data_IF_779127944735
#
_entry.id   IF_779127944735
#
_cell.length_a   1.000
_cell.length_b   1.000
_cell.length_c   1.000
_cell.angle_alpha   90.00
_cell.angle_beta   90.00
_cell.angle_gamma   90.00
#
_symmetry.space_group_name_H-M   'P 1'
#
loop_
_entity.id
_entity.type
_entity.pdbx_description
1 polymer ?
#
# COMPACT_ATOMS: atom_id res chain seq x y z
N UNK A 1 12.37 -28.57 51.35
CA UNK A 1 12.08 -27.20 52.09
C UNK A 1 10.84 -26.35 51.32
N UNK A 2 10.80 -26.62 49.99
CA UNK A 2 10.53 -26.41 48.51
C UNK A 2 9.09 -26.03 48.82
N UNK A 3 8.14 -26.69 49.04
CA UNK A 3 6.78 -26.92 49.44
C UNK A 3 6.01 -25.78 50.67
N UNK A 4 6.78 -24.74 51.62
CA UNK A 4 6.34 -23.71 52.20
C UNK A 4 6.54 -22.77 51.57
N UNK A 5 7.53 -22.17 50.63
CA UNK A 5 7.12 -21.06 49.72
C UNK A 5 5.59 -21.03 49.02
N UNK A 6 5.69 -21.49 48.41
CA UNK A 6 4.02 -21.63 47.71
C UNK A 6 2.93 -21.13 48.15
N UNK A 7 2.90 -21.81 49.65
CA UNK A 7 1.98 -21.41 50.70
C UNK A 7 1.70 -19.62 51.02
N UNK A 8 3.10 -19.07 50.52
CA UNK A 8 3.41 -17.74 51.23
C UNK A 8 2.71 -16.65 49.74
N UNK A 9 3.20 -16.96 49.00
CA UNK A 9 2.90 -15.88 47.88
C UNK A 9 1.75 -16.31 47.20
N UNK A 10 1.22 -15.54 46.23
CA UNK A 10 0.14 -15.60 45.06
C UNK A 10 -0.02 -15.13 44.09
N UNK A 11 0.14 -15.46 42.88
CA UNK A 11 0.37 -14.55 41.21
C UNK A 11 -0.97 -14.15 41.27
N UNK A 12 -1.27 -12.61 41.17
CA UNK A 12 -2.12 -11.72 40.90
C UNK A 12 -2.16 -10.97 39.34
N UNK A 13 -2.71 -10.57 38.92
CA UNK A 13 -3.07 -10.11 37.49
C UNK A 13 -3.18 -8.67 37.50
N UNK A 14 -2.81 -7.63 36.77
CA UNK A 14 -2.61 -5.95 37.35
C UNK A 14 -3.25 -6.00 36.22
N UNK A 15 -3.94 -4.86 36.36
CA UNK A 15 -4.38 -3.78 35.38
C UNK A 15 -4.16 -2.93 35.16
N UNK A 16 -3.77 -1.82 34.04
CA UNK A 16 -3.61 -0.19 34.08
C UNK A 16 -4.65 0.66 34.62
N UNK A 17 -4.52 1.99 34.24
CA UNK A 17 -5.29 3.15 34.69
C UNK A 17 -6.39 3.05 33.63
N UNK A 18 -6.21 2.21 32.78
CA UNK A 18 -7.86 2.33 31.77
C UNK A 18 -8.91 0.94 31.74
N UNK A 19 -8.07 0.18 32.65
CA UNK A 19 -8.82 -1.33 33.32
C UNK A 19 -8.39 -2.01 32.55
N UNK A 20 -7.06 -2.50 31.48
CA UNK A 20 -6.63 -3.12 30.74
C UNK A 20 -5.14 -4.15 31.46
N UNK A 21 -5.45 -5.18 30.65
CA UNK A 21 -4.24 -6.07 31.56
C UNK A 21 -2.45 -5.96 31.05
N UNK A 22 -2.01 -5.47 32.32
CA UNK A 22 -0.42 -4.69 32.31
C UNK A 22 0.89 -5.80 32.32
N UNK A 23 0.62 -6.59 33.80
CA UNK A 23 1.07 -8.06 34.17
C UNK A 23 0.94 -8.40 34.92
N UNK A 24 1.47 -9.44 34.99
CA UNK A 24 1.55 -10.13 36.61
C UNK A 24 2.30 -9.84 37.72
N UNK A 25 1.82 -9.83 38.93
CA UNK A 25 2.25 -9.35 40.30
C UNK A 25 2.21 -10.54 41.28
N UNK A 26 2.95 -10.06 42.43
CA UNK A 26 2.91 -11.57 43.65
C UNK A 26 2.12 -10.91 44.93
N UNK A 27 1.04 -11.05 45.00
CA UNK A 27 0.68 -10.78 46.02
C UNK A 27 1.19 -11.57 47.53
N UNK A 28 1.48 -11.50 48.97
CA UNK A 28 2.00 -12.07 49.63
C UNK A 28 0.63 -12.31 50.76
N UNK A 29 0.93 -13.42 51.83
CA UNK A 29 0.09 -13.52 52.96
C UNK A 29 0.24 -12.31 54.09
N UNK A 30 -0.81 -11.79 54.84
CA UNK A 30 -1.14 -10.60 55.16
C UNK A 30 -0.23 -11.08 56.63
N UNK A 31 0.64 -10.59 57.48
CA UNK A 31 0.96 -11.38 58.68
C UNK A 31 0.34 -10.80 59.44
N UNK A 32 -0.88 -10.47 59.82
CA UNK A 32 -1.76 -9.64 60.43
C UNK A 32 -3.54 -10.36 60.37
N UNK A 33 -3.41 -10.91 59.59
CA UNK A 33 -4.61 -11.69 59.02
C UNK A 33 -4.40 -13.30 58.26
N UNK A 34 -4.64 -14.03 59.25
CA UNK A 34 -4.51 -15.86 58.50
C UNK A 34 -5.03 -16.09 57.30
N UNK A 35 -4.19 -16.31 55.94
CA UNK A 35 -5.62 -16.45 55.31
C UNK A 35 -5.92 -15.61 54.64
N UNK A 36 -5.68 -14.48 54.86
CA UNK A 36 -5.64 -12.72 53.85
C UNK A 36 -4.28 -12.80 52.98
N UNK A 37 -4.55 -12.22 51.33
CA UNK A 37 -3.38 -12.05 51.03
C UNK A 37 -3.40 -10.53 51.18
N UNK A 38 -1.78 -9.43 51.07
CA UNK A 38 -1.45 -8.19 50.66
C UNK A 38 -1.86 -8.09 49.07
N UNK A 39 -3.36 -7.64 48.51
CA UNK A 39 -2.97 -7.34 47.44
C UNK A 39 -2.31 -5.79 46.73
N UNK A 40 -1.67 -6.14 45.97
CA UNK A 40 -1.36 -4.86 45.04
C UNK A 40 -2.44 -3.94 44.37
N UNK A 41 -2.24 -2.69 44.35
CA UNK A 41 -3.90 -1.37 43.83
C UNK A 41 -3.67 -2.56 42.63
N UNK A 42 -5.17 -2.48 42.08
CA UNK A 42 -5.14 -2.76 40.72
C UNK A 42 -5.40 -4.15 40.28
N UNK A 43 -5.62 -4.95 40.85
CA UNK A 43 -5.25 -6.66 40.35
C UNK A 43 -6.39 -7.12 40.98
N UNK A 44 -6.59 -8.55 40.14
CA UNK A 44 -7.54 -9.47 40.12
C UNK A 44 -6.79 -10.74 40.64
N UNK A 45 -7.22 -11.74 41.26
CA UNK A 45 -6.75 -13.53 40.96
C UNK A 45 -7.07 -14.34 39.95
N UNK A 46 -8.17 -13.62 39.50
CA UNK A 46 -8.51 -14.16 37.78
C UNK A 46 -7.75 -14.22 36.51
N UNK A 47 -6.75 -15.23 36.24
CA UNK A 47 -6.14 -15.13 35.16
C UNK A 47 -6.88 -15.26 34.01
N UNK A 48 -6.63 -13.69 32.95
CA UNK A 48 -6.93 -14.29 31.79
C UNK A 48 -7.17 -15.06 30.99
N UNK A 49 -7.71 -15.35 29.69
CA UNK A 49 -6.96 -16.61 28.56
C UNK A 49 -5.71 -16.73 28.01
N UNK A 50 -5.62 -15.07 28.21
CA UNK A 50 -4.19 -14.65 27.13
C UNK A 50 -3.87 -15.53 25.92
N UNK A 51 -5.19 -15.25 24.78
CA UNK A 51 -5.56 -15.61 23.49
C UNK A 51 -4.18 -14.38 22.33
N UNK A 52 -4.07 -15.13 21.76
CA UNK A 52 -3.21 -14.24 20.57
C UNK A 52 -4.20 -13.47 19.90
N UNK A 53 -4.01 -11.83 19.97
CA UNK A 53 -4.51 -10.90 19.28
C UNK A 53 -5.67 -10.48 19.91
N UNK A 54 -6.16 -10.60 21.57
CA UNK A 54 -6.73 -10.02 22.20
C UNK A 54 -5.97 -8.77 23.09
N UNK A 55 -6.96 -8.11 23.73
CA UNK A 55 -6.33 -7.34 25.01
C UNK A 55 -7.77 -7.88 26.00
N UNK A 56 -7.39 -7.48 27.14
CA UNK A 56 -8.27 -7.99 28.49
C UNK A 56 -8.23 -7.23 29.56
N UNK A 57 -10.08 -6.59 29.22
CA UNK A 57 -10.33 -5.49 30.31
C UNK A 57 -11.40 -6.09 31.32
N UNK A 58 -10.82 -5.50 32.67
CA UNK A 58 -11.31 -5.87 33.69
C UNK A 58 -13.09 -5.87 33.92
N UNK A 59 -13.53 -6.82 34.22
CA UNK A 59 -15.27 -6.50 34.29
C UNK A 59 -15.38 -5.25 35.52
N UNK A 60 -14.92 -5.77 36.64
CA UNK A 60 -15.27 -4.89 37.83
C UNK A 60 -14.34 -4.50 38.36
N UNK A 61 -13.96 -3.27 38.37
CA UNK A 61 -12.64 -2.36 39.28
C UNK A 61 -12.61 -2.67 40.25
N UNK A 62 -11.61 -2.83 41.38
CA UNK A 62 -11.41 -3.11 42.84
C UNK A 62 -11.83 -4.42 42.90
N UNK A 63 -12.47 -5.35 42.28
CA UNK A 63 -12.78 -6.71 42.51
C UNK A 63 -11.83 -7.44 42.35
N UNK A 64 -11.33 -8.25 43.65
CA UNK A 64 -10.29 -9.38 43.50
C UNK A 64 -10.44 -10.68 42.87
N UNK A 65 -12.10 -10.95 42.30
CA UNK A 65 -12.43 -12.06 41.82
C UNK A 65 -12.99 -11.71 40.26
N UNK A 66 -12.65 -10.35 39.89
CA UNK A 66 -13.22 -10.10 38.93
C UNK A 66 -12.56 -10.73 37.33
N UNK A 67 -13.58 -11.69 36.36
CA UNK A 67 -13.49 -11.91 35.08
C UNK A 67 -12.78 -10.38 34.38
N UNK A 68 -12.08 -11.04 33.36
CA UNK A 68 -12.15 -10.25 32.12
C UNK A 68 -12.88 -10.38 31.09
N UNK A 69 -13.14 -9.08 30.17
CA UNK A 69 -13.70 -9.10 29.03
C UNK A 69 -12.07 -9.30 27.68
N UNK A 70 -12.62 -10.14 27.16
CA UNK A 70 -11.88 -10.30 25.93
C UNK A 70 -12.01 -9.05 24.66
N UNK A 71 -11.41 -8.24 24.42
CA UNK A 71 -11.41 -7.41 23.16
C UNK A 71 -10.40 -7.74 22.11
N UNK A 72 -10.73 -8.02 21.01
CA UNK A 72 -10.02 -8.45 19.96
C UNK A 72 -9.08 -7.49 19.25
N UNK A 73 -8.13 -7.80 18.46
CA UNK A 73 -7.39 -6.28 18.60
C UNK A 73 -8.39 -5.85 17.20
N UNK A 74 -7.58 -5.09 16.73
CA UNK A 74 -7.91 -3.64 15.54
C UNK A 74 -7.42 -5.07 14.27
N UNK A 75 -8.43 -5.38 13.10
CA UNK A 75 -7.79 -5.85 12.25
C UNK A 75 -7.50 -5.03 11.07
N UNK A 76 -7.95 -3.88 10.84
CA UNK A 76 -7.45 -3.10 9.82
C UNK A 76 -7.34 -1.30 10.30
N UNK A 77 -7.12 -0.46 8.62
CA UNK A 77 -7.13 1.36 9.63
C UNK A 77 -8.48 1.58 9.48
N UNK A 78 -9.66 0.78 9.16
CA UNK A 78 -10.91 1.05 9.05
C UNK A 78 -11.35 0.87 10.87
N UNK A 79 -10.46 0.50 11.52
CA UNK A 79 -11.61 0.06 12.92
C UNK A 79 -10.45 1.16 14.03
N UNK A 80 -9.67 2.07 13.28
CA UNK A 80 -9.35 3.13 13.95
C UNK A 80 -9.78 4.47 13.61
N UNK A 81 -11.29 4.09 12.55
CA UNK A 81 -11.32 5.19 12.30
C UNK A 81 -12.31 6.11 12.92
N UNK A 82 -12.13 7.38 13.23
CA UNK A 82 -12.64 8.24 14.52
C UNK A 82 -12.69 7.55 15.86
N UNK A 83 -11.15 6.74 16.56
CA UNK A 83 -10.57 6.70 17.35
C UNK A 83 -9.35 7.34 17.81
N UNK A 84 -9.44 8.01 19.31
CA UNK A 84 -8.66 9.15 19.32
C UNK A 84 -7.55 8.02 20.45
N UNK A 85 -6.26 7.73 20.08
CA UNK A 85 -5.41 7.31 20.96
C UNK A 85 -4.85 8.44 21.10
N UNK A 86 -4.68 8.42 22.75
CA UNK A 86 -3.80 9.43 23.49
C UNK A 86 -2.37 9.07 23.54
N UNK A 87 -1.97 10.68 22.90
CA UNK A 87 -0.05 10.23 22.57
C UNK A 87 -0.03 10.34 23.83
N UNK A 88 -0.46 10.69 24.96
CA UNK A 88 0.60 11.17 25.98
C UNK A 88 0.49 10.14 26.90
N UNK A 89 -0.29 8.63 26.70
CA UNK A 89 -0.90 7.63 27.52
C UNK A 89 0.38 6.22 27.22
N UNK A 90 0.91 6.09 28.16
CA UNK A 90 2.26 5.70 28.49
C UNK A 90 1.68 3.96 28.43
N UNK A 91 0.26 4.04 28.81
CA UNK A 91 0.01 2.57 29.07
C UNK A 91 0.39 1.28 28.00
N UNK A 92 0.28 -0.09 28.12
CA UNK A 92 1.02 -0.76 27.03
C UNK A 92 -0.80 -0.91 25.93
N UNK A 93 -1.72 -1.00 26.53
CA UNK A 93 -2.78 -1.00 25.51
C UNK A 93 -3.05 -0.13 24.58
N UNK A 94 -2.52 1.24 24.76
CA UNK A 94 -2.75 2.45 23.83
C UNK A 94 -0.82 2.67 22.91
N UNK A 95 -0.26 2.12 23.74
CA UNK A 95 1.07 1.86 23.05
C UNK A 95 1.10 1.01 21.53
N UNK A 96 0.58 -0.23 21.83
CA UNK A 96 0.06 -1.22 20.88
C UNK A 96 -1.32 -0.91 19.74
N UNK A 97 -1.91 -0.06 20.21
CA UNK A 97 -2.86 0.68 19.90
C UNK A 97 -2.36 1.42 18.52
N UNK A 98 -1.11 2.54 18.75
CA UNK A 98 -0.44 3.50 18.33
C UNK A 98 0.32 2.85 17.15
N UNK A 99 1.37 1.54 17.59
CA UNK A 99 1.80 0.77 16.47
C UNK A 99 0.95 0.26 15.64
N UNK A 100 -0.27 -0.55 15.90
CA UNK A 100 -1.20 -0.91 15.27
C UNK A 100 -1.54 -0.17 14.06
N UNK A 101 -1.98 0.88 14.62
CA UNK A 101 -2.48 2.09 13.50
C UNK A 101 -1.44 2.39 12.70
N UNK A 102 -0.16 2.72 12.96
CA UNK A 102 0.88 2.71 11.78
C UNK A 102 0.90 1.86 11.04
N UNK A 103 1.22 1.16 11.41
CA UNK A 103 1.46 -0.07 10.82
C UNK A 103 0.26 -0.82 9.29
N UNK A 104 -0.89 -0.89 10.20
CA UNK A 104 -1.94 -0.60 8.82
C UNK A 104 -2.30 0.63 7.68
N UNK A 105 -2.22 2.15 8.32
CA UNK A 105 -2.20 2.98 7.12
C UNK A 105 -1.02 3.18 6.73
N UNK A 106 0.25 2.00 7.09
CA UNK A 106 1.37 2.25 6.32
C UNK A 106 1.41 1.21 5.08
N UNK A 107 0.38 -0.08 5.16
CA UNK A 107 -0.20 -0.79 4.48
C UNK A 107 -1.27 -0.59 3.35
N UNK A 108 -1.86 0.05 3.65
CA UNK A 108 -3.26 1.12 2.97
C UNK A 108 -3.38 2.37 2.79
N UNK A 109 -2.11 3.07 2.22
CA UNK A 109 -2.10 4.75 2.30
C UNK A 109 -3.14 5.30 1.43
N UNK A 110 -3.31 4.69 0.26
CA UNK A 110 -4.42 5.10 -0.16
C UNK A 110 -5.91 5.49 -0.09
N UNK A 111 -6.23 4.63 0.62
CA UNK A 111 -7.63 4.74 1.74
C UNK A 111 -7.54 5.18 2.92
N UNK A 112 -6.94 5.19 3.77
CA UNK A 112 -6.40 6.15 4.89
C UNK A 112 -5.22 7.15 5.02
N UNK A 113 -5.25 7.72 6.17
CA UNK A 113 -4.21 8.71 6.60
C UNK A 113 -4.18 8.61 8.08
N UNK A 114 -3.29 8.64 8.67
CA UNK A 114 -2.90 8.84 10.36
C UNK A 114 -3.07 10.81 10.27
N UNK A 115 -3.87 11.26 11.25
CA UNK A 115 -4.31 12.18 11.72
C UNK A 115 -3.96 12.70 13.02
N UNK A 116 -3.32 13.69 13.59
CA UNK A 116 -2.54 14.11 15.28
C UNK A 116 -3.60 14.79 15.62
N UNK A 117 -4.19 14.79 16.38
CA UNK A 117 -5.34 15.37 16.89
C UNK A 117 -4.42 16.58 18.10
N UNK A 118 -4.33 17.91 17.98
CA UNK A 118 -3.70 18.63 18.85
C UNK A 118 -4.76 19.59 19.46
N UNK A 119 -4.18 20.34 20.12
CA UNK A 119 -4.77 21.30 21.64
C UNK A 119 -4.53 22.64 20.56
N UNK A 120 -5.83 23.38 21.55
CA UNK A 120 -5.38 24.61 21.28
C UNK A 120 -3.74 25.29 21.17
N UNK A 121 -2.89 24.71 22.02
CA UNK A 121 -1.50 25.12 21.68
C UNK A 121 -0.72 24.57 20.49
N UNK A 122 -1.23 23.70 20.08
CA UNK A 122 -0.81 23.04 19.08
C UNK A 122 0.11 21.81 19.40
N UNK A 123 -0.06 21.37 20.67
CA UNK A 123 0.66 20.22 21.31
C UNK A 123 -0.62 19.00 20.67
N UNK A 124 0.31 17.62 20.41
CA UNK A 124 -0.11 16.39 20.27
C UNK A 124 -1.11 15.94 21.24
N UNK A 125 -1.73 16.08 21.50
CA UNK A 125 -3.33 15.27 21.86
C UNK A 125 -3.46 13.88 21.86
N UNK A 126 -3.56 13.57 20.70
CA UNK A 126 -4.06 11.94 20.41
C UNK A 126 -3.76 12.16 18.83
N UNK A 127 -3.55 10.74 18.04
CA UNK A 127 -3.87 10.18 16.89
C UNK A 127 -5.01 9.33 16.47
N UNK A 128 -5.56 10.07 15.64
CA UNK A 128 -6.44 9.00 14.57
C UNK A 128 -6.34 8.51 13.93
N UNK A 129 -7.07 8.15 12.89
CA UNK A 129 -7.37 7.64 11.84
C UNK A 129 -8.57 8.52 10.68
N UNK A 130 -8.26 9.11 9.59
CA UNK A 130 -9.48 9.17 8.29
C UNK A 130 -9.00 8.41 7.62
N UNK A 131 -10.35 8.22 6.77
CA UNK A 131 -10.90 7.56 5.63
C UNK A 131 -10.38 8.75 4.45
N UNK A 132 -9.72 8.38 3.34
CA UNK A 132 -9.35 9.30 2.27
C UNK A 132 -10.48 9.04 1.28
N UNK A 133 -11.21 9.72 1.09
CA UNK A 133 -12.30 10.04 0.33
C UNK A 133 -11.75 9.29 -1.31
N UNK A 134 -12.39 7.94 -1.77
CA UNK A 134 -12.14 7.70 -3.16
C UNK A 134 -12.66 8.48 -3.78
N UNK A 135 -11.54 8.53 -5.03
CA UNK A 135 -11.88 9.49 -5.96
C UNK A 135 -13.56 8.89 -6.87
N UNK A 136 -14.33 9.75 -7.26
CA UNK A 136 -15.24 9.05 -7.39
C UNK A 136 -15.15 8.95 -9.53
N UNK A 137 -16.11 8.32 -9.95
CA UNK A 137 -16.27 7.65 -11.21
C UNK A 137 -15.73 8.90 -12.31
N UNK A 138 -16.75 9.61 -11.91
CA UNK A 138 -16.46 11.26 -12.70
C UNK A 138 -15.01 11.52 -12.68
N UNK A 139 -14.35 11.93 -11.29
CA UNK A 139 -13.18 12.32 -11.71
C UNK A 139 -12.09 11.62 -12.05
N UNK A 140 -11.88 9.89 -11.74
CA UNK A 140 -11.45 9.14 -12.00
C UNK A 140 -10.66 9.34 -13.61
N UNK A 141 -12.20 9.60 -14.41
CA UNK A 141 -12.58 9.74 -15.45
C UNK A 141 -12.19 11.04 -16.09
N UNK A 142 -12.34 12.11 -15.38
CA UNK A 142 -11.97 13.39 -15.59
C UNK A 142 -10.07 13.43 -15.62
N UNK A 143 -9.60 12.75 -14.96
CA UNK A 143 -7.96 12.41 -14.82
C UNK A 143 -7.31 11.70 -15.64
N UNK A 144 -7.99 10.57 -16.26
CA UNK A 144 -7.87 10.11 -17.67
C UNK A 144 -7.93 10.96 -18.77
N UNK A 145 -9.16 11.88 -18.90
CA UNK A 145 -9.32 12.96 -20.03
C UNK A 145 -7.84 13.75 -20.27
N UNK A 146 -7.65 14.03 -18.85
CA UNK A 146 -6.41 15.01 -18.41
C UNK A 146 -5.22 14.41 -18.76
N UNK A 147 -5.03 13.56 -18.79
CA UNK A 147 -3.62 12.86 -18.79
C UNK A 147 -3.57 12.70 -20.70
N UNK A 148 -4.74 11.62 -21.17
CA UNK A 148 -4.76 11.83 -22.45
C UNK A 148 -4.71 12.78 -23.23
N UNK A 149 -5.43 14.13 -22.54
CA UNK A 149 -5.10 15.56 -23.55
C UNK A 149 -3.59 16.39 -23.22
N UNK A 150 -2.92 15.71 -22.28
CA UNK A 150 -1.29 16.41 -22.12
C UNK A 150 -0.50 15.56 -22.70
N UNK A 151 -0.25 14.17 -22.96
CA UNK A 151 -0.25 12.87 -24.15
C UNK A 151 -0.20 13.78 -25.33
N UNK A 152 -1.32 14.05 -25.77
CA UNK A 152 -1.79 14.65 -27.05
C UNK A 152 -0.82 16.07 -27.67
N UNK A 153 -0.86 16.77 -26.49
CA UNK A 153 -0.30 18.14 -26.60
C UNK A 153 1.09 17.67 -26.08
N UNK A 154 2.09 17.00 -25.86
CA UNK A 154 3.14 16.39 -25.75
C UNK A 154 3.57 15.98 -27.20
N UNK A 155 2.73 14.82 -27.79
CA UNK A 155 3.50 14.62 -28.96
C UNK A 155 2.99 15.59 -29.95
N UNK A 156 2.38 16.57 -29.98
CA UNK A 156 2.41 17.97 -30.73
C UNK A 156 3.56 18.78 -30.54
N UNK A 157 4.24 19.01 -29.35
CA UNK A 157 4.97 20.04 -29.00
C UNK A 157 6.06 18.78 -29.66
N UNK A 158 6.02 17.66 -29.82
CA UNK A 158 7.59 17.00 -30.33
C UNK A 158 7.72 17.28 -31.77
N UNK A 159 6.71 17.55 -32.10
CA UNK A 159 6.67 17.29 -34.01
C UNK A 159 6.26 18.62 -34.72
N UNK A 160 6.46 19.40 -33.38
CA UNK A 160 6.41 21.24 -33.93
C UNK A 160 7.18 21.80 -34.76
N UNK A 161 8.57 21.17 -35.23
CA UNK A 161 9.80 21.61 -35.04
C UNK A 161 9.32 21.15 -36.73
N UNK A 162 8.60 20.27 -37.16
CA UNK A 162 8.99 19.38 -38.56
C UNK A 162 7.65 20.14 -39.48
N UNK A 163 6.87 20.93 -38.82
CA UNK A 163 6.24 21.45 -39.99
C UNK A 163 6.56 23.21 -40.23
N UNK A 164 7.68 23.50 -39.81
CA UNK A 164 7.89 24.87 -39.86
C UNK A 164 8.35 24.87 -41.28
N UNK A 165 8.32 26.21 -41.81
CA UNK A 165 8.98 25.97 -43.46
C UNK A 165 10.01 25.58 -43.70
N UNK A 166 10.86 26.50 -42.91
CA UNK A 166 12.96 26.04 -43.05
C UNK A 166 13.26 25.09 -42.58
N UNK A 167 12.46 23.96 -42.52
CA UNK A 167 12.61 22.53 -42.33
C UNK A 167 13.05 21.97 -43.16
N UNK A 168 14.14 20.93 -43.13
CA UNK A 168 14.70 20.43 -44.58
C UNK A 168 14.14 19.04 -44.49
N UNK A 169 12.83 19.14 -44.74
CA UNK A 169 12.26 17.98 -45.12
C UNK A 169 11.10 17.78 -46.48
N UNK A 170 11.28 17.06 -47.34
CA UNK A 170 10.49 16.78 -48.51
C UNK A 170 8.91 16.98 -47.99
N UNK A 171 8.49 17.65 -49.39
CA UNK A 171 6.51 18.12 -48.96
C UNK A 171 5.82 17.28 -48.60
N UNK A 172 6.50 15.67 -49.15
CA UNK A 172 5.38 14.49 -48.57
C UNK A 172 5.58 14.10 -47.18
N UNK A 173 6.60 13.94 -47.07
CA UNK A 173 6.94 13.94 -45.48
C UNK A 173 6.39 15.10 -44.64
N UNK A 174 6.33 16.82 -44.82
CA UNK A 174 5.47 17.46 -44.22
C UNK A 174 3.88 16.88 -44.59
N UNK A 175 3.30 16.34 -45.10
CA UNK A 175 2.12 16.32 -45.36
C UNK A 175 1.97 14.97 -44.28
N UNK A 176 2.50 13.92 -44.40
CA UNK A 176 2.77 13.01 -43.36
C UNK A 176 2.28 13.09 -41.97
N UNK A 177 3.22 14.47 -41.45
CA UNK A 177 3.09 15.03 -40.31
C UNK A 177 1.69 15.59 -39.82
N UNK A 178 1.16 16.46 -41.25
CA UNK A 178 0.61 17.57 -40.47
C UNK A 178 -0.92 16.03 -40.09
N UNK A 179 -0.81 14.81 -41.42
CA UNK A 179 -1.84 13.68 -41.40
C UNK A 179 -1.49 13.61 -39.85
N UNK A 180 -0.35 13.18 -39.62
CA UNK A 180 -0.54 12.69 -37.69
C UNK A 180 -0.91 13.68 -36.68
N UNK A 181 -0.22 14.78 -37.06
CA UNK A 181 -1.00 15.65 -36.28
C UNK A 181 -2.25 15.92 -36.19
N UNK A 182 -2.77 16.00 -37.08
CA UNK A 182 -4.90 16.13 -37.59
C UNK A 182 -4.97 14.47 -36.76
N UNK A 183 -4.80 13.58 -37.10
CA UNK A 183 -5.30 12.12 -35.89
C UNK A 183 -5.23 13.00 -34.83
N UNK A 184 -3.61 12.84 -33.83
CA UNK A 184 -3.91 13.08 -32.49
C UNK A 184 -4.54 14.23 -32.22
N UNK A 185 -4.89 15.46 -33.02
CA UNK A 185 -5.83 16.23 -32.36
C UNK A 185 -7.34 15.59 -32.21
N UNK A 186 -7.57 14.87 -32.98
CA UNK A 186 -9.47 14.26 -33.47
C UNK A 186 -9.44 13.04 -31.85
N UNK A 187 -8.23 12.93 -31.70
CA UNK A 187 -7.91 11.81 -30.47
C UNK A 187 -9.35 12.07 -28.91
N UNK A 188 -9.25 13.17 -28.55
CA UNK A 188 -10.45 13.69 -27.33
C UNK A 188 -11.90 13.55 -27.97
N UNK A 189 -11.85 13.56 -29.11
CA UNK A 189 -13.42 13.30 -30.19
C UNK A 189 -13.82 11.82 -30.24
N UNK A 190 -12.68 11.11 -30.03
CA UNK A 190 -13.03 9.79 -30.69
C UNK A 190 -14.57 9.17 -29.43
N UNK A 191 -15.23 8.31 -29.69
CA UNK A 191 -15.93 7.80 -28.98
C UNK A 191 -15.52 6.93 -27.92
N UNK A 192 -13.95 6.22 -27.76
CA UNK A 192 -13.58 5.54 -26.83
C UNK A 192 -12.54 6.27 -26.19
N UNK A 193 -12.96 7.74 -26.34
CA UNK A 193 -12.20 8.54 -24.91
C UNK A 193 -12.61 8.52 -23.90
N UNK A 194 -11.77 8.33 -22.58
CA UNK A 194 -10.34 8.38 -22.65
C UNK A 194 -10.30 6.72 -22.73
N UNK A 195 -10.91 5.92 -22.20
CA UNK A 195 -10.64 4.36 -22.35
C UNK A 195 -10.29 3.44 -22.90
N UNK A 196 -10.00 4.14 -24.24
CA UNK A 196 -9.49 3.09 -25.40
C UNK A 196 -9.13 4.12 -26.61
N UNK A 197 -8.22 4.45 -26.16
CA UNK A 197 -7.22 5.16 -27.11
C UNK A 197 -5.90 4.84 -27.83
N UNK A 198 -6.40 4.65 -28.96
CA UNK A 198 -5.42 3.89 -30.23
C UNK A 198 -4.14 4.81 -30.38
N UNK A 199 -3.43 5.77 -29.74
CA UNK A 199 -2.68 6.61 -30.34
C UNK A 199 -2.02 5.87 -32.10
N UNK A 200 -1.94 6.85 -32.71
CA UNK A 200 -1.45 6.46 -34.41
C UNK A 200 0.05 6.74 -34.31
N UNK A 201 0.61 6.16 -34.92
CA UNK A 201 2.14 5.85 -35.42
C UNK A 201 2.67 6.76 -35.84
N UNK A 202 4.20 7.62 -35.44
CA UNK A 202 4.76 8.50 -35.95
C UNK A 202 4.88 8.18 -37.49
N UNK A 203 5.05 8.93 -38.74
CA UNK A 203 5.82 9.09 -39.60
C UNK A 203 7.34 8.93 -39.41
N UNK A 204 8.14 8.42 -40.78
CA UNK A 204 9.46 8.09 -40.23
C UNK A 204 10.21 9.20 -39.57
N UNK A 205 10.00 10.38 -40.05
CA UNK A 205 10.60 11.68 -39.97
C UNK A 205 10.43 12.06 -38.87
N UNK A 206 9.20 11.79 -37.62
CA UNK A 206 9.35 11.89 -36.12
C UNK A 206 9.16 10.59 -35.37
N UNK A 207 9.69 9.18 -36.50
CA UNK A 207 10.05 8.57 -35.30
C UNK A 207 11.31 8.63 -34.15
N UNK A 208 12.16 9.61 -34.69
CA UNK A 208 13.35 9.65 -33.76
C UNK A 208 13.11 10.45 -32.53
N UNK A 209 11.85 11.43 -33.06
CA UNK A 209 11.33 12.95 -31.68
C UNK A 209 10.90 11.71 -30.34
N UNK A 210 9.74 10.84 -31.31
CA UNK A 210 9.01 9.97 -30.68
C UNK A 210 9.58 8.78 -29.49
N UNK A 211 11.00 8.40 -29.75
CA UNK A 211 11.89 6.87 -29.73
C UNK A 211 11.15 7.12 -27.47
N UNK A 212 11.12 7.57 -27.24
CA UNK A 212 10.92 7.93 -25.88
C UNK A 212 9.39 7.20 -25.24
N UNK A 213 8.65 8.05 -25.63
CA UNK A 213 7.02 7.14 -25.84
C UNK A 213 6.73 5.83 -26.52
N UNK A 214 8.06 5.46 -27.81
CA UNK A 214 7.41 4.03 -28.13
C UNK A 214 8.05 3.18 -27.11
N UNK A 215 9.44 3.51 -26.94
CA UNK A 215 10.01 2.89 -25.36
C UNK A 215 9.40 2.82 -24.29
N UNK A 216 8.62 3.92 -24.12
CA UNK A 216 7.86 3.46 -22.98
C UNK A 216 6.73 2.59 -22.96
N UNK A 217 6.26 2.76 -24.11
CA UNK A 217 4.69 1.83 -24.40
C UNK A 217 5.60 -0.01 -24.73
N UNK A 218 6.57 -0.12 -25.19
CA UNK A 218 7.07 -1.27 -25.55
C UNK A 218 7.38 -2.14 -24.17
N UNK A 219 8.22 -1.06 -23.10
CA UNK A 219 8.19 -1.32 -21.84
C UNK A 219 6.92 -2.00 -21.11
N UNK A 220 6.27 -1.27 -21.10
CA UNK A 220 5.02 -1.52 -20.27
C UNK A 220 4.43 -2.76 -20.92
N UNK A 221 4.46 -3.12 -22.19
CA UNK A 221 4.35 -4.55 -22.52
C UNK A 221 5.18 -5.62 -22.35
N UNK A 222 6.57 -5.03 -22.18
CA UNK A 222 7.55 -6.23 -21.83
C UNK A 222 7.31 -6.57 -20.00
N UNK A 223 6.56 -5.64 -19.05
CA UNK A 223 6.47 -5.74 -18.28
C UNK A 223 5.37 -6.82 -17.96
N UNK A 224 4.28 -5.93 -18.49
CA UNK A 224 3.32 -6.87 -18.50
C UNK A 224 3.14 -8.34 -18.96
N UNK A 225 4.49 -8.98 -19.92
CA UNK A 225 4.19 -10.20 -20.12
C UNK A 225 5.27 -10.80 -19.23
N UNK A 226 6.09 -10.13 -18.84
CA UNK A 226 7.34 -10.45 -17.80
C UNK A 226 6.27 -11.16 -16.47
N UNK A 227 5.05 -10.44 -15.84
CA UNK A 227 3.79 -10.78 -15.18
C UNK A 227 3.43 -11.85 -14.86
N UNK A 228 3.22 -11.89 -16.44
CA UNK A 228 2.23 -12.86 -16.81
C UNK A 228 2.84 -14.12 -16.89
N UNK A 229 4.21 -14.37 -17.41
CA UNK A 229 5.11 -15.40 -16.82
C UNK A 229 5.50 -15.54 -15.53
N UNK A 230 5.50 -14.84 -14.66
CA UNK A 230 5.73 -14.82 -13.46
C UNK A 230 4.30 -15.43 -12.78
N UNK A 231 3.30 -14.96 -13.27
CA UNK A 231 1.84 -15.78 -12.77
C UNK A 231 1.87 -17.48 -12.81
N UNK A 232 2.20 -17.50 -13.82
CA UNK A 232 2.03 -19.15 -14.17
C UNK A 232 2.96 -20.05 -12.80
N UNK A 233 2.13 -21.06 -13.48
CA UNK A 233 2.58 -22.44 -12.33
C UNK A 233 2.74 -23.39 -13.01
N UNK A 234 2.28 -23.52 -14.37
CA UNK A 234 3.39 -24.53 -15.13
C UNK A 234 4.52 -24.73 -15.59
N UNK A 235 5.35 -23.12 -15.27
CA UNK A 235 6.88 -23.04 -15.57
C UNK A 235 7.40 -22.97 -14.15
N UNK A 236 9.14 -23.83 -14.13
CA UNK A 236 9.73 -23.62 -12.74
C UNK A 236 10.44 -22.24 -12.89
N UNK A 237 11.28 -22.20 -12.10
CA UNK A 237 11.68 -20.71 -11.76
C UNK A 237 13.22 -20.87 -12.53
N UNK A 238 13.67 -21.64 -13.26
CA UNK A 238 14.61 -21.52 -14.16
C UNK A 238 14.10 -21.41 -15.28
N UNK A 239 12.99 -21.71 -15.78
CA UNK A 239 12.35 -21.37 -17.02
C UNK A 239 11.65 -20.32 -17.02
N UNK A 240 11.49 -19.31 -16.01
CA UNK A 240 10.80 -18.46 -15.58
C UNK A 240 11.75 -17.06 -16.06
N UNK A 241 12.89 -17.54 -15.25
CA UNK A 241 14.13 -16.53 -15.47
C UNK A 241 14.45 -16.71 -16.70
N UNK A 242 14.73 -17.54 -17.74
CA UNK A 242 15.11 -17.65 -18.92
C UNK A 242 13.95 -17.49 -19.87
N UNK A 243 13.01 -16.86 -19.70
CA UNK A 243 11.72 -16.37 -20.40
C UNK A 243 11.91 -15.20 -20.19
N UNK A 244 11.92 -14.26 -18.97
CA UNK A 244 12.15 -13.09 -18.50
C UNK A 244 13.27 -12.13 -18.88
N UNK A 245 14.47 -13.31 -18.96
CA UNK A 245 16.00 -12.69 -19.59
C UNK A 245 15.69 -12.26 -21.39
N UNK A 246 14.97 -13.33 -22.01
CA UNK A 246 14.54 -13.21 -23.16
C UNK A 246 13.78 -11.64 -23.46
N UNK A 247 12.64 -11.52 -22.75
CA UNK A 247 12.26 -10.24 -22.80
C UNK A 247 13.01 -9.44 -22.39
N UNK A 248 13.82 -9.70 -21.85
CA UNK A 248 14.93 -8.23 -21.21
C UNK A 248 15.63 -7.94 -22.20
N UNK A 249 16.15 -9.00 -23.12
CA UNK A 249 17.01 -8.74 -24.28
C UNK A 249 16.60 -7.87 -25.78
N UNK A 250 14.97 -7.58 -25.27
CA UNK A 250 13.95 -7.08 -26.31
C UNK A 250 14.64 -5.46 -26.38
N UNK A 251 14.74 -4.79 -25.15
CA UNK A 251 15.76 -3.70 -25.44
C UNK A 251 17.10 -3.37 -26.18
N UNK A 252 17.80 -4.46 -26.15
CA UNK A 252 19.12 -4.55 -26.87
C UNK A 252 19.08 -4.52 -28.32
N UNK A 253 17.87 -5.11 -29.08
CA UNK A 253 17.58 -5.17 -30.61
C UNK A 253 17.80 -4.02 -31.07
N UNK A 254 18.59 -3.57 -32.65
CA UNK A 254 18.56 -2.73 -33.78
C UNK A 254 17.64 -1.79 -33.40
N UNK A 255 16.65 -2.76 -34.06
CA UNK A 255 15.25 -1.75 -34.28
C UNK A 255 14.18 -1.17 -33.40
N UNK A 256 14.90 -1.35 -31.89
CA UNK A 256 14.27 -1.01 -30.81
C UNK A 256 14.08 0.47 -30.87
N UNK A 257 13.04 1.37 -30.83
CA UNK A 257 11.40 0.85 -30.03
C UNK A 257 10.32 0.13 -31.07
N UNK A 258 11.01 0.16 -32.81
CA UNK A 258 9.85 0.47 -33.57
C UNK A 258 9.78 -0.73 -34.13
N UNK A 259 10.96 -1.44 -34.18
CA UNK A 259 11.20 -3.07 -35.21
C UNK A 259 11.51 -4.18 -34.45
N UNK A 260 10.45 -4.65 -33.45
CA UNK A 260 10.74 -5.67 -32.34
C UNK A 260 10.47 -7.01 -32.91
N UNK A 261 11.33 -7.72 -32.31
CA UNK A 261 10.66 -9.55 -32.81
C UNK A 261 11.19 -10.03 -31.43
N UNK A 262 9.52 -10.40 -31.18
CA UNK A 262 9.44 -10.76 -29.61
C UNK A 262 9.75 -11.98 -29.33
N UNK A 263 10.79 -12.64 -28.33
CA UNK A 263 11.18 -14.04 -28.18
C UNK A 263 10.20 -15.19 -28.31
N UNK A 264 9.98 -16.08 -28.69
CA UNK A 264 9.41 -17.33 -28.64
C UNK A 264 9.55 -18.54 -28.01
N UNK A 265 8.58 -18.71 -26.58
CA UNK A 265 8.47 -19.08 -25.91
C UNK A 265 9.47 -20.37 -26.18
N UNK A 266 8.97 -21.54 -27.04
CA UNK A 266 9.54 -22.16 -27.51
C UNK A 266 10.85 -22.86 -27.41
N UNK A 267 11.38 -21.55 -28.33
CA UNK A 267 12.72 -21.42 -28.63
C UNK A 267 13.65 -21.23 -27.32
N UNK A 268 13.23 -20.34 -26.75
CA UNK A 268 14.10 -19.82 -25.57
C UNK A 268 14.21 -21.25 -24.38
N UNK A 269 13.05 -21.42 -24.14
CA UNK A 269 13.20 -22.76 -23.71
C UNK A 269 14.28 -23.99 -24.35
N UNK A 270 14.16 -23.76 -25.78
CA UNK A 270 15.11 -25.05 -26.36
C UNK A 270 16.17 -25.08 -26.25
N UNK A 271 16.51 -23.63 -26.45
CA UNK A 271 17.91 -23.32 -26.51
C UNK A 271 18.69 -23.36 -24.98
N UNK A 272 19.50 -24.67 -25.00
CA UNK A 272 20.55 -25.05 -23.70
C UNK A 272 21.51 -24.57 -24.43
#
# INVERSE_FOLDING_TARGET
MSKKVEKLVKTVFVYDEDGFFEDTHIAQVNPKRPGAYLMPPRCTLVKPDLKPKFFYKIKTVGDENSGWDEIPFPQSAADFVGVEIPHKSRTLHNHMLRSLLSDYVKKDPEHFREVAVNDKNGDKIATTVEAIPELTEAEKKAQKEAAARSTRDYYLTMTDYLVVNDYPITNEEREQVLEYRQALRDIPQARAFPEGIVWPEPPAVAKAAHKYWKSAQVGAEIKKRIEAIQARTDLDEEQKTKLTAALQQVYQQSGYPYDIEWPVEEEVLANE
#
